data_IF_176541712666
#
_entry.id   IF_176541712666
#
_cell.length_a   1.000
_cell.length_b   1.000
_cell.length_c   1.000
_cell.angle_alpha   90.00
_cell.angle_beta   90.00
_cell.angle_gamma   90.00
#
_symmetry.space_group_name_H-M   'P 1'
#
loop_
_entity.id
_entity.type
_entity.pdbx_description
1 polymer ?
#
# COMPACT_ATOMS: atom_id res chain seq x y z
N UNK A 1 -14.77 -8.05 -18.99
CA UNK A 1 -15.87 -9.38 -18.04
C UNK A 1 -15.83 -8.70 -17.02
N UNK A 2 -17.41 -8.60 -16.16
CA UNK A 2 -17.79 -7.72 -15.13
C UNK A 2 -16.33 -8.59 -13.92
N UNK A 3 -16.19 -7.48 -13.18
CA UNK A 3 -14.96 -7.50 -12.36
C UNK A 3 -15.79 -7.97 -10.92
N UNK A 4 -15.21 -8.68 -9.80
CA UNK A 4 -15.66 -9.09 -9.11
C UNK A 4 -14.86 -7.92 -7.38
N UNK A 5 -15.10 -7.56 -6.99
CA UNK A 5 -15.34 -6.49 -5.56
C UNK A 5 -15.19 -8.03 -4.70
N UNK A 6 -14.02 -8.19 -4.38
CA UNK A 6 -13.85 -8.99 -2.96
C UNK A 6 -13.96 -8.86 -1.82
N UNK A 7 -14.36 -9.52 -0.82
CA UNK A 7 -14.13 -9.30 0.72
C UNK A 7 -12.57 -9.17 0.95
N UNK A 8 -11.82 -7.85 1.68
CA UNK A 8 -10.75 -7.42 1.19
C UNK A 8 -10.05 -8.46 2.74
N UNK A 9 -8.71 -8.54 2.93
CA UNK A 9 -8.56 -8.96 4.35
C UNK A 9 -7.54 -8.02 4.69
N UNK A 10 -8.46 -7.23 5.70
CA UNK A 10 -8.13 -6.49 6.70
C UNK A 10 -6.77 -6.51 8.05
N UNK A 11 -6.58 -7.72 7.61
CA UNK A 11 -5.50 -8.58 8.59
C UNK A 11 -4.97 -9.95 8.49
N UNK A 12 -3.65 -10.15 8.91
CA UNK A 12 -3.16 -11.42 9.06
C UNK A 12 -4.52 -12.68 9.26
N UNK A 13 -4.77 -12.65 10.08
CA UNK A 13 -5.57 -13.07 11.50
C UNK A 13 -6.72 -13.14 10.62
N UNK A 14 -7.51 -12.61 9.82
CA UNK A 14 -9.14 -12.34 9.29
C UNK A 14 -9.27 -13.41 8.22
N UNK A 15 -10.21 -13.86 8.66
CA UNK A 15 -11.13 -14.66 8.31
C UNK A 15 -12.13 -14.77 7.75
N UNK A 16 -13.21 -13.59 8.42
CA UNK A 16 -13.77 -13.34 8.16
C UNK A 16 -14.19 -11.39 8.36
N UNK A 17 -14.88 -10.81 7.19
CA UNK A 17 -15.58 -9.19 8.33
C UNK A 17 -17.27 -8.74 8.62
N UNK A 18 -17.49 -7.98 8.91
CA UNK A 18 -18.91 -7.53 8.35
C UNK A 18 -19.04 -6.66 7.93
N UNK A 19 -19.78 -6.24 7.16
CA UNK A 19 -20.14 -5.28 6.01
C UNK A 19 -21.38 -4.24 6.36
N UNK A 20 -20.27 -3.21 7.20
CA UNK A 20 -21.06 -2.27 7.66
C UNK A 20 -22.06 -1.03 7.06
N UNK A 21 -21.22 -0.77 6.00
CA UNK A 21 -22.00 0.39 5.36
C UNK A 21 -21.43 0.39 3.85
N UNK A 22 -22.47 0.67 2.78
CA UNK A 22 -22.41 1.09 1.73
C UNK A 22 -22.01 2.41 1.34
N UNK A 23 -20.48 3.04 1.13
CA UNK A 23 -20.50 3.78 0.66
C UNK A 23 -21.31 4.64 -0.71
N UNK A 24 -20.92 3.51 -1.70
CA UNK A 24 -21.53 3.78 -2.88
C UNK A 24 -22.23 3.10 -3.23
N UNK A 25 -23.67 2.90 -4.15
CA UNK A 25 -24.94 2.52 -4.95
C UNK A 25 -24.34 1.95 -5.93
N UNK A 26 -25.54 0.85 -6.35
CA UNK A 26 -25.76 0.29 -7.85
C UNK A 26 -25.84 1.99 -8.56
N UNK A 27 -24.79 1.35 -10.00
CA UNK A 27 -25.23 2.72 -10.74
C UNK A 27 -24.19 3.60 -10.70
N UNK A 28 -23.50 3.64 -9.68
CA UNK A 28 -22.43 4.99 -8.87
C UNK A 28 -21.04 4.51 -9.71
N UNK A 29 -20.41 5.53 -10.56
CA UNK A 29 -19.02 5.23 -10.89
C UNK A 29 -18.04 5.58 -9.39
N UNK A 30 -17.23 4.58 -9.76
CA UNK A 30 -15.89 4.80 -9.10
C UNK A 30 -14.57 4.66 -9.57
N UNK A 31 -13.51 5.51 -9.05
CA UNK A 31 -12.44 5.24 -9.36
C UNK A 31 -11.49 4.59 -8.48
N UNK A 32 -10.56 4.33 -9.22
CA UNK A 32 -9.35 3.46 -8.22
C UNK A 32 -8.95 4.60 -7.01
N UNK A 33 -9.05 4.15 -6.14
CA UNK A 33 -8.63 4.80 -4.61
C UNK A 33 -10.35 5.30 -4.05
N UNK A 34 -11.56 5.47 -4.35
CA UNK A 34 -12.63 5.74 -4.18
C UNK A 34 -13.16 4.69 -2.80
N UNK A 35 -13.58 5.05 -2.10
CA UNK A 35 -13.81 4.36 -0.78
C UNK A 35 -15.17 3.95 -1.42
N UNK A 36 -15.29 2.60 -1.04
CA UNK A 36 -16.63 1.83 -1.69
C UNK A 36 -18.08 1.42 -0.52
N UNK A 37 -17.00 0.97 0.40
CA UNK A 37 -17.78 0.47 1.94
C UNK A 37 -17.06 0.73 2.91
N UNK A 38 -17.57 0.46 3.94
CA UNK A 38 -17.05 0.19 5.67
C UNK A 38 -17.12 -0.85 5.82
N UNK A 39 -16.02 -1.47 6.37
CA UNK A 39 -15.80 -2.82 6.70
C UNK A 39 -15.85 -3.05 8.52
N UNK A 40 -16.84 -3.55 9.16
CA UNK A 40 -16.37 -3.62 10.89
C UNK A 40 -15.83 -5.10 11.12
N UNK A 41 -14.75 -4.90 11.27
CA UNK A 41 -13.97 -6.09 12.38
C UNK A 41 -14.16 -6.30 13.89
N UNK A 42 -13.66 -7.25 14.58
CA UNK A 42 -13.10 -7.11 15.95
C UNK A 42 -12.58 -6.29 16.56
N UNK A 43 -11.59 -5.22 15.57
CA UNK A 43 -10.58 -5.07 16.11
C UNK A 43 -10.71 -2.97 15.92
N UNK A 44 -11.58 -3.23 14.50
CA UNK A 44 -11.56 -1.52 14.27
C UNK A 44 -12.73 -1.58 12.71
N UNK A 45 -13.18 -0.69 12.29
CA UNK A 45 -14.02 -0.42 11.48
C UNK A 45 -13.03 0.24 10.22
N UNK A 46 -13.01 -0.31 9.01
CA UNK A 46 -12.03 -0.03 8.02
C UNK A 46 -13.03 0.84 6.86
N UNK A 47 -12.16 1.15 5.96
CA UNK A 47 -12.95 1.51 4.71
C UNK A 47 -12.23 1.10 3.54
N UNK A 48 -13.30 0.51 3.06
CA UNK A 48 -12.65 -0.22 1.87
C UNK A 48 -12.49 0.83 0.40
N UNK A 49 -11.48 0.81 -0.49
CA UNK A 49 -11.26 1.22 -1.46
C UNK A 49 -11.33 0.32 -2.71
N UNK A 50 -11.98 1.16 -3.59
CA UNK A 50 -11.74 0.52 -5.06
C UNK A 50 -10.62 0.29 -5.92
N UNK A 51 -10.00 -0.46 -6.17
CA UNK A 51 -8.84 -1.47 -6.99
C UNK A 51 -8.93 -0.54 -8.67
N UNK A 52 -9.92 -0.63 -9.07
CA UNK A 52 -10.22 -0.48 -10.45
C UNK A 52 -11.14 0.50 -11.05
N UNK A 53 -11.39 0.96 -11.67
CA UNK A 53 -12.30 2.36 -12.57
C UNK A 53 -13.34 1.57 -13.00
N UNK A 54 -14.37 2.16 -12.85
CA UNK A 54 -15.90 1.45 -13.37
C UNK A 54 -17.10 1.94 -12.77
N UNK A 55 -18.62 0.99 -13.38
CA UNK A 55 -19.67 1.34 -12.65
C UNK A 55 -19.93 0.16 -11.17
N UNK A 56 -20.46 0.62 -10.25
CA UNK A 56 -20.96 -0.54 -9.25
C UNK A 56 -22.10 -1.08 -10.23
N UNK A 57 -22.17 -2.42 -10.65
CA UNK A 57 -23.02 -3.05 -11.14
C UNK A 57 -24.20 -3.52 -10.43
N UNK A 58 -23.72 -4.21 -9.59
CA UNK A 58 -24.58 -4.92 -8.31
C UNK A 58 -24.24 -5.40 -7.33
N UNK A 59 -24.94 -4.84 -6.33
CA UNK A 59 -24.16 -5.27 -4.72
C UNK A 59 -24.55 -6.47 -4.35
N UNK A 60 -23.48 -7.26 -4.56
CA UNK A 60 -24.24 -9.13 -3.63
C UNK A 60 -24.73 -8.88 -2.65
N UNK A 61 -23.83 -8.68 -1.75
CA UNK A 61 -23.90 -8.57 0.27
C UNK A 61 -24.72 -7.38 0.74
N UNK A 62 -25.66 -7.29 1.43
CA UNK A 62 -26.27 -5.77 1.96
C UNK A 62 -25.42 -5.54 3.02
N UNK A 63 -25.64 -4.24 3.02
CA UNK A 63 -25.25 -3.46 4.34
C UNK A 63 -25.80 -4.17 5.57
N UNK A 64 -25.20 -4.28 6.68
CA UNK A 64 -24.92 -5.21 7.53
C UNK A 64 -25.34 -6.48 8.04
N UNK A 65 -24.62 -6.90 6.99
CA UNK A 65 -23.81 -8.62 6.80
C UNK A 65 -23.05 -9.01 7.65
N UNK A 66 -23.33 -9.64 8.80
CA UNK A 66 -22.19 -10.22 9.87
C UNK A 66 -21.67 -11.32 8.95
N UNK A 67 -20.27 -11.45 9.01
CA UNK A 67 -19.67 -12.72 8.72
C UNK A 67 -19.40 -13.41 7.62
N UNK A 68 -19.00 -12.09 6.55
CA UNK A 68 -18.54 -12.17 5.11
C UNK A 68 -16.57 -12.73 5.32
N UNK A 69 -16.91 -14.22 4.60
CA UNK A 69 -15.59 -14.51 4.76
C UNK A 69 -14.84 -13.72 3.49
N UNK A 70 -13.51 -13.81 3.74
CA UNK A 70 -12.40 -12.94 2.70
C UNK A 70 -12.83 -14.06 1.86
N UNK A 71 -12.21 -13.00 0.91
CA UNK A 71 -12.35 -13.42 -0.84
C UNK A 71 -13.66 -13.62 -1.02
N UNK A 72 -14.78 -13.69 -0.31
CA UNK A 72 -16.34 -13.75 -1.35
C UNK A 72 -16.37 -12.56 -1.48
N UNK A 73 -16.88 -12.40 -3.13
CA UNK A 73 -17.34 -11.38 -3.91
C UNK A 73 -18.90 -10.38 -3.30
N UNK A 74 -18.19 -9.86 -3.18
CA UNK A 74 -19.52 -8.60 -2.36
C UNK A 74 -19.95 -7.88 -3.28
N UNK A 75 -19.49 -7.60 -4.76
CA UNK A 75 -19.98 -6.47 -5.28
C UNK A 75 -19.34 -6.78 -6.72
N UNK A 76 -20.35 -6.63 -7.63
CA UNK A 76 -19.77 -6.62 -9.64
C UNK A 76 -19.62 -5.16 -9.76
N UNK A 77 -18.34 -5.02 -10.09
CA UNK A 77 -17.70 -3.73 -11.10
C UNK A 77 -17.61 -3.63 -12.30
N UNK A 78 -18.72 -3.19 -13.40
CA UNK A 78 -19.02 -3.41 -15.02
C UNK A 78 -17.65 -1.74 -15.79
N UNK A 79 -17.42 -2.24 -16.42
CA UNK A 79 -16.35 -1.64 -17.28
C UNK A 79 -17.32 -1.42 -18.98
N UNK A 80 -16.65 -0.07 -19.45
CA UNK A 80 -17.64 0.74 -20.39
C UNK A 80 -18.02 -0.48 -21.46
N UNK A 81 -19.27 -0.31 -21.68
CA UNK A 81 -19.64 -1.17 -22.76
C UNK A 81 -20.68 -2.43 -22.12
N UNK A 82 -20.32 -3.04 -20.33
CA UNK A 82 -20.98 -4.22 -20.04
C UNK A 82 -22.20 -4.32 -19.77
N UNK A 83 -22.95 -4.84 -19.60
CA UNK A 83 -24.31 -5.70 -18.29
C UNK A 83 -24.37 -6.44 -17.83
N UNK A 84 -25.33 -6.38 -16.39
CA UNK A 84 -24.75 -6.59 -15.21
C UNK A 84 -25.44 -8.13 -15.16
N UNK A 85 -25.95 -9.25 -16.25
CA UNK A 85 -26.47 -9.99 -16.54
C UNK A 85 -25.30 -11.35 -16.67
N UNK A 86 -24.92 -11.83 -15.39
CA UNK A 86 -24.01 -13.06 -14.85
C UNK A 86 -23.85 -13.77 -13.83
N UNK A 87 -24.73 -15.08 -13.44
CA UNK A 87 -25.31 -15.59 -12.48
C UNK A 87 -24.12 -15.75 -11.60
N UNK A 88 -24.39 -15.81 -9.93
CA UNK A 88 -24.77 -17.00 -9.27
C UNK A 88 -24.84 -16.55 -7.82
N UNK A 89 -25.86 -17.63 -7.51
CA UNK A 89 -26.52 -17.25 -6.07
C UNK A 89 -26.38 -17.99 -4.89
N UNK A 90 -26.30 -17.40 -3.66
CA UNK A 90 -26.81 -18.22 -2.16
C UNK A 90 -25.80 -17.66 -1.49
N UNK A 91 -26.29 -17.95 0.26
CA UNK A 91 -27.51 -18.08 0.52
C UNK A 91 -28.15 -16.59 1.76
N UNK A 92 -29.08 -16.54 1.50
CA UNK A 92 -30.01 -15.76 2.70
C UNK A 92 -29.97 -16.46 3.84
N UNK A 93 -29.53 -15.79 5.33
CA UNK A 93 -30.28 -16.30 6.01
C UNK A 93 -30.59 -15.20 7.02
N UNK A 94 -31.88 -15.24 7.67
CA UNK A 94 -33.15 -14.48 8.24
C UNK A 94 -31.97 -14.31 9.62
N UNK A 95 -32.72 -13.14 10.00
CA UNK A 95 -32.46 -12.51 11.89
C UNK A 95 -33.16 -11.58 11.93
N UNK A 96 -34.06 -11.65 13.13
CA UNK A 96 -35.08 -10.71 13.14
C UNK A 96 -35.10 -9.06 13.73
N UNK A 97 -35.78 -8.13 13.59
CA UNK A 97 -35.42 -6.72 14.04
C UNK A 97 -35.75 -6.69 15.20
N UNK A 98 -35.54 -5.93 16.00
CA UNK A 98 -35.68 -5.48 17.53
C UNK A 98 -35.32 -3.55 17.52
N UNK A 99 -36.47 -3.13 17.82
CA UNK A 99 -37.14 -1.90 17.80
C UNK A 99 -35.50 -0.38 17.89
N UNK A 100 -35.69 0.55 16.97
CA UNK A 100 -34.93 1.59 16.14
C UNK A 100 -35.21 2.27 17.46
N UNK A 101 -34.08 2.94 18.34
CA UNK A 101 -34.08 4.23 19.04
C UNK A 101 -33.61 5.30 17.75
N UNK A 102 -34.58 6.35 18.08
CA UNK A 102 -34.24 7.62 17.09
C UNK A 102 -33.19 8.60 17.58
N UNK A 103 -32.13 8.67 16.24
CA UNK A 103 -31.01 9.19 16.15
C UNK A 103 -30.90 10.56 16.39
N UNK A 104 -30.21 11.03 17.43
CA UNK A 104 -30.15 12.63 17.68
C UNK A 104 -29.48 13.41 16.50
N UNK A 105 -29.58 14.77 16.27
CA UNK A 105 -29.63 15.46 14.59
C UNK A 105 -27.80 15.22 14.75
N UNK A 106 -26.97 14.67 14.03
CA UNK A 106 -25.64 14.66 13.74
C UNK A 106 -24.98 15.97 12.74
N UNK A 107 -24.15 16.32 13.81
CA UNK A 107 -23.73 18.08 13.48
C UNK A 107 -23.15 17.36 11.77
N UNK A 108 -22.91 18.12 10.93
CA UNK A 108 -22.62 18.29 9.39
C UNK A 108 -21.02 17.75 9.82
N UNK A 109 -20.71 16.73 8.83
CA UNK A 109 -19.31 16.29 8.84
C UNK A 109 -19.08 16.87 7.62
N UNK A 110 -17.65 17.73 7.90
CA UNK A 110 -16.73 18.49 6.81
C UNK A 110 -16.73 17.40 5.30
N UNK A 111 -17.01 18.15 4.21
CA UNK A 111 -17.00 17.70 2.72
C UNK A 111 -15.34 17.26 3.09
N UNK A 112 -14.91 15.88 2.51
CA UNK A 112 -13.40 16.18 1.71
C UNK A 112 -13.49 17.42 0.92
N UNK A 113 -12.12 17.74 0.81
CA UNK A 113 -11.72 18.96 -0.23
C UNK A 113 -11.85 17.85 -1.63
N UNK A 114 -12.32 18.38 -2.23
CA UNK A 114 -12.23 18.07 -3.97
C UNK A 114 -10.64 17.91 -4.24
N UNK A 115 -10.12 16.80 -5.03
CA UNK A 115 -8.80 16.81 -5.14
C UNK A 115 -8.44 17.99 -5.97
N UNK A 116 -7.95 18.54 -5.79
CA UNK A 116 -6.89 19.84 -6.42
C UNK A 116 -5.91 19.61 -7.38
N UNK A 117 -6.75 19.33 -8.76
CA UNK A 117 -5.81 19.06 -10.15
C UNK A 117 -4.37 19.41 -10.24
N UNK A 118 -3.84 18.94 -9.98
CA UNK A 118 -2.04 19.52 -9.69
C UNK A 118 -1.51 19.32 -11.41
N UNK A 119 -1.38 19.92 -12.20
CA UNK A 119 -1.14 20.05 -13.30
C UNK A 119 0.24 19.83 -13.09
N UNK A 120 1.26 18.73 -13.33
CA UNK A 120 2.66 18.11 -13.14
C UNK A 120 3.14 19.43 -14.14
N UNK A 121 4.06 20.05 -13.38
CA UNK A 121 4.97 21.20 -14.51
C UNK A 121 5.75 20.14 -15.40
N UNK A 122 6.01 20.56 -16.14
CA UNK A 122 6.42 19.67 -17.29
C UNK A 122 7.83 20.15 -16.96
N UNK A 123 8.57 18.77 -16.80
CA UNK A 123 9.92 18.57 -16.80
C UNK A 123 10.85 19.21 -18.06
N UNK A 124 11.61 19.93 -18.12
CA UNK A 124 12.74 20.34 -19.18
C UNK A 124 13.36 19.65 -19.55
N UNK A 125 13.87 18.19 -18.71
CA UNK A 125 14.48 17.41 -19.18
C UNK A 125 14.22 16.37 -19.74
N UNK A 126 13.01 16.02 -19.93
CA UNK A 126 11.76 15.02 -20.65
C UNK A 126 11.80 15.70 -22.26
N UNK A 127 12.33 14.87 -23.29
CA UNK A 127 12.12 15.37 -24.37
C UNK A 127 10.41 15.17 -24.80
N UNK A 128 10.77 16.58 -25.78
CA UNK A 128 9.42 16.87 -26.49
C UNK A 128 8.87 15.35 -27.01
N UNK A 129 7.16 14.92 -26.90
CA UNK A 129 7.02 13.86 -27.80
C UNK A 129 7.09 12.41 -26.98
N UNK A 130 7.68 12.71 -25.80
CA UNK A 130 7.61 11.28 -25.06
C UNK A 130 6.80 10.65 -24.67
N UNK A 131 6.34 9.67 -24.92
CA UNK A 131 4.64 8.94 -24.98
C UNK A 131 4.86 8.46 -23.33
N UNK A 132 4.18 8.95 -22.70
CA UNK A 132 3.60 8.61 -20.98
C UNK A 132 2.92 7.76 -20.85
N UNK A 133 2.97 6.73 -19.89
CA UNK A 133 2.01 5.42 -19.93
C UNK A 133 1.55 5.81 -18.01
N UNK A 134 0.19 6.10 -18.47
CA UNK A 134 -0.61 6.39 -16.86
C UNK A 134 -0.69 5.25 -16.33
N UNK A 135 -0.08 5.37 -14.46
CA UNK A 135 0.07 4.38 -13.87
C UNK A 135 0.10 4.93 -12.40
N UNK A 136 -0.06 4.05 -11.21
CA UNK A 136 -0.10 4.23 -10.04
C UNK A 136 0.72 4.42 -9.29
N UNK A 137 1.25 5.11 -8.18
CA UNK A 137 2.64 5.28 -7.60
C UNK A 137 2.83 3.85 -7.20
N UNK A 138 1.98 2.80 -7.17
CA UNK A 138 2.55 1.53 -6.11
C UNK A 138 2.89 0.98 -7.45
N UNK A 139 2.05 0.83 -9.12
CA UNK A 139 2.64 -0.18 -9.85
C UNK A 139 4.11 0.73 -10.27
N UNK A 140 4.28 1.88 -10.74
CA UNK A 140 6.04 2.36 -10.38
C UNK A 140 6.69 2.07 -9.00
N UNK A 141 6.35 2.16 -8.23
CA UNK A 141 7.47 1.24 -7.04
C UNK A 141 7.86 -0.08 -7.37
N UNK A 142 5.79 -0.76 -7.47
CA UNK A 142 6.48 -2.17 -7.68
C UNK A 142 7.92 -2.50 -9.13
N UNK A 143 7.33 -2.00 -10.42
CA UNK A 143 8.19 -2.43 -11.65
C UNK A 143 9.49 -1.76 -11.51
N UNK A 144 9.37 -0.54 -10.23
CA UNK A 144 11.27 -0.14 -10.75
C UNK A 144 11.96 -1.37 -9.73
N UNK A 145 10.79 -1.87 -8.62
CA UNK A 145 11.78 -2.49 -8.03
C UNK A 145 12.09 -4.27 -8.98
N UNK A 146 10.88 -4.87 -9.39
CA UNK A 146 11.05 -6.07 -10.66
C UNK A 146 12.28 -5.51 -11.31
N UNK A 147 12.24 -4.57 -12.05
CA UNK A 147 13.49 -4.25 -13.20
C UNK A 147 14.90 -4.38 -12.50
N UNK A 148 15.04 -3.66 -11.50
CA UNK A 148 16.20 -3.71 -10.55
C UNK A 148 16.96 -4.98 -10.29
N UNK A 149 15.56 -6.01 -9.97
CA UNK A 149 16.03 -7.49 -9.50
C UNK A 149 16.02 -8.42 -10.58
N UNK A 150 15.13 -7.90 -11.64
CA UNK A 150 15.88 -8.71 -12.71
C UNK A 150 17.34 -8.40 -13.75
N UNK A 151 17.14 -7.26 -13.26
CA UNK A 151 18.53 -6.40 -13.71
C UNK A 151 20.29 -7.30 -12.66
N UNK A 152 20.02 -6.91 -11.44
CA UNK A 152 21.08 -7.46 -10.59
C UNK A 152 20.16 -8.88 -9.82
N UNK A 153 21.34 -9.41 -9.75
CA UNK A 153 20.48 -11.14 -8.85
C UNK A 153 21.36 -10.75 -6.85
N UNK A 154 21.93 -9.38 -6.81
CA UNK A 154 22.39 -9.12 -5.36
C UNK A 154 21.05 -8.33 -4.92
N UNK A 155 20.22 -7.65 -5.35
CA UNK A 155 18.90 -6.90 -4.71
C UNK A 155 18.12 -7.91 -4.86
N UNK A 156 17.86 -7.53 -3.64
CA UNK A 156 16.27 -8.27 -3.02
C UNK A 156 15.45 -7.55 -2.11
N UNK A 157 14.42 -7.38 -1.61
CA UNK A 157 13.62 -7.18 -0.78
C UNK A 157 13.06 -7.77 0.55
N UNK A 158 13.15 -7.09 1.50
CA UNK A 158 13.01 -7.95 2.77
C UNK A 158 12.17 -6.85 3.67
N UNK A 159 11.26 -7.31 4.53
CA UNK A 159 10.44 -6.37 5.55
C UNK A 159 9.32 -7.37 6.21
N UNK A 160 8.19 -6.84 6.63
CA UNK A 160 6.95 -7.33 7.27
C UNK A 160 6.09 -7.45 6.15
N UNK A 161 5.65 -8.84 5.73
CA UNK A 161 4.77 -8.88 5.00
C UNK A 161 4.75 -8.82 2.95
N UNK A 162 6.27 -8.28 3.25
CA UNK A 162 6.10 -7.91 1.91
C UNK A 162 6.36 -9.22 0.73
N UNK A 163 6.45 -10.33 1.00
CA UNK A 163 6.42 -11.77 0.18
C UNK A 163 5.01 -12.29 0.36
N UNK A 164 4.67 -12.76 1.58
CA UNK A 164 3.25 -13.43 0.98
C UNK A 164 2.07 -12.80 0.98
N UNK A 165 1.75 -11.57 2.12
CA UNK A 165 0.83 -10.71 1.68
C UNK A 165 0.77 -9.68 0.83
N UNK A 166 2.31 -9.77 0.35
CA UNK A 166 2.34 -8.66 -1.54
C UNK A 166 2.61 -7.53 -0.57
N UNK A 167 2.82 -6.78 0.47
CA UNK A 167 2.83 -5.86 1.48
C UNK A 167 1.59 -5.42 1.65
N UNK A 168 1.53 -4.63 2.71
CA UNK A 168 0.85 -4.17 3.25
C UNK A 168 -0.64 -3.13 2.25
N UNK A 169 0.28 -2.49 1.11
CA UNK A 169 0.38 -1.48 0.24
C UNK A 169 0.49 -1.86 -1.16
N UNK A 170 0.46 -2.91 -1.46
CA UNK A 170 0.41 -4.19 -2.52
C UNK A 170 1.87 -3.69 -3.13
N UNK A 171 3.22 -3.03 -2.76
CA UNK A 171 4.15 -2.42 -3.61
C UNK A 171 4.64 -3.63 -4.27
N UNK A 172 4.92 -5.12 -3.05
CA UNK A 172 5.73 -5.80 -3.52
C UNK A 172 5.00 -7.31 -4.40
N UNK A 173 3.49 -6.39 -5.07
CA UNK A 173 2.49 -7.98 -5.60
C UNK A 173 3.40 -8.38 -6.60
N UNK A 174 3.18 -10.09 -6.56
CA UNK A 174 3.86 -10.66 -7.41
C UNK A 174 5.28 -11.02 -7.55
N UNK A 175 5.61 -10.31 -6.96
CA UNK A 175 7.40 -10.28 -6.57
C UNK A 175 7.87 -11.35 -6.23
N UNK A 176 7.43 -12.33 -5.13
CA UNK A 176 7.72 -13.80 -4.63
C UNK A 176 7.39 -14.15 -5.53
N UNK A 177 6.15 -14.59 -6.32
CA UNK A 177 6.00 -15.49 -7.39
C UNK A 177 6.97 -15.57 -8.60
N UNK A 178 7.68 -14.24 -9.03
CA UNK A 178 8.50 -14.18 -9.82
C UNK A 178 10.19 -14.07 -9.33
N UNK A 179 10.60 -13.61 -8.16
CA UNK A 179 11.93 -14.14 -7.98
C UNK A 179 12.03 -14.90 -7.06
N UNK A 180 11.39 -15.50 -5.92
CA UNK A 180 11.59 -16.54 -5.28
C UNK A 180 11.56 -16.04 -3.90
N UNK A 181 11.79 -16.80 -2.67
CA UNK A 181 12.14 -16.82 -1.28
C UNK A 181 13.14 -16.45 -1.17
N UNK A 182 13.88 -16.38 -2.10
CA UNK A 182 15.38 -15.94 -1.29
C UNK A 182 15.62 -14.56 -1.47
N UNK A 183 14.77 -13.76 -2.39
CA UNK A 183 14.66 -12.56 -2.92
C UNK A 183 13.61 -11.85 -2.45
N UNK A 184 12.74 -12.24 -2.13
CA UNK A 184 11.68 -11.17 -1.43
C UNK A 184 11.46 -12.38 0.02
N UNK A 185 11.40 -11.54 1.07
CA UNK A 185 12.58 -11.91 2.36
C UNK A 185 11.12 -11.50 3.49
N UNK A 186 9.67 -12.26 4.60
CA UNK A 186 9.13 -11.76 5.04
C UNK A 186 10.13 -11.82 6.26
N UNK A 187 9.95 -10.81 7.19
CA UNK A 187 10.80 -10.51 8.44
C UNK A 187 9.78 -10.94 9.53
N UNK A 188 10.17 -11.08 10.74
CA UNK A 188 9.61 -10.98 11.87
C UNK A 188 9.29 -9.88 12.41
N UNK A 189 7.87 -9.19 13.47
CA UNK A 189 7.98 -7.77 13.22
C UNK A 189 9.31 -7.01 14.40
N UNK A 190 10.80 -6.62 13.97
CA UNK A 190 11.42 -6.30 14.88
C UNK A 190 12.32 -5.06 13.46
N UNK A 191 11.93 -4.29 13.58
CA UNK A 191 12.52 -2.95 13.20
C UNK A 191 14.25 -3.03 13.29
N UNK A 192 14.38 -3.25 14.05
CA UNK A 192 15.89 -3.23 14.72
C UNK A 192 16.40 -4.32 13.86
N UNK A 193 15.94 -6.00 14.18
CA UNK A 193 16.20 -7.22 13.79
C UNK A 193 16.11 -7.25 11.95
N UNK A 194 15.50 -6.69 11.40
CA UNK A 194 15.59 -6.75 10.15
C UNK A 194 16.36 -6.06 9.39
N UNK A 195 16.95 -4.55 9.88
CA UNK A 195 17.02 -3.53 9.46
C UNK A 195 18.53 -4.07 9.91
N UNK A 196 19.01 -4.61 10.75
CA UNK A 196 20.35 -4.66 11.16
C UNK A 196 20.95 -5.82 10.40
N UNK A 197 20.27 -7.14 9.70
CA UNK A 197 20.32 -8.01 9.08
C UNK A 197 20.56 -7.53 7.45
N UNK A 198 19.54 -6.89 6.86
CA UNK A 198 19.35 -5.43 5.64
C UNK A 198 21.06 -5.04 5.95
N UNK A 199 21.70 -4.27 6.68
CA UNK A 199 22.87 -3.51 6.98
C UNK A 199 24.09 -4.42 6.51
N UNK A 200 24.02 -5.45 7.77
CA UNK A 200 24.79 -6.43 7.39
C UNK A 200 25.01 -7.42 5.97
N UNK A 201 24.22 -7.43 5.61
CA UNK A 201 24.02 -7.92 3.89
C UNK A 201 24.41 -6.71 2.98
N UNK A 202 24.21 -5.32 3.19
CA UNK A 202 24.64 -4.84 2.27
C UNK A 202 26.11 -4.64 2.88
N UNK A 203 26.61 -4.46 3.61
CA UNK A 203 28.31 -4.80 4.18
C UNK A 203 29.06 -5.85 3.46
N UNK A 204 27.96 -6.71 3.28
CA UNK A 204 28.75 -8.53 2.62
C UNK A 204 28.43 -8.19 1.13
N UNK A 205 28.04 -7.38 0.67
CA UNK A 205 28.06 -6.99 -0.69
C UNK A 205 26.88 -6.79 -1.73
N UNK A 206 25.65 -7.47 -0.78
CA UNK A 206 24.17 -7.62 -1.56
C UNK A 206 23.73 -6.24 -1.35
N UNK A 207 22.56 -5.64 -2.27
CA UNK A 207 21.66 -4.89 -2.16
C UNK A 207 20.52 -4.89 -1.53
N UNK A 208 19.77 -4.57 -0.47
CA UNK A 208 18.47 -5.04 0.06
C UNK A 208 17.85 -3.67 0.14
N UNK A 209 16.86 -3.78 0.25
CA UNK A 209 15.44 -3.08 -0.05
C UNK A 209 14.96 -3.63 0.91
N UNK A 210 14.98 -2.78 2.54
CA UNK A 210 14.24 -2.96 3.42
C UNK A 210 12.85 -1.71 3.63
N UNK A 211 11.92 -2.60 3.52
CA UNK A 211 10.56 -1.66 3.91
C UNK A 211 9.85 -1.99 4.89
N UNK A 212 9.44 -0.70 5.54
CA UNK A 212 8.71 -0.63 6.54
C UNK A 212 7.40 -0.77 6.14
N UNK A 213 6.73 -1.12 7.26
CA UNK A 213 5.08 -1.29 6.87
C UNK A 213 4.67 0.40 6.94
N UNK A 214 5.55 1.14 7.99
CA UNK A 214 5.38 2.63 7.61
C UNK A 214 6.41 3.24 8.22
N UNK A 215 7.40 4.28 7.51
CA UNK A 215 8.45 4.84 7.93
C UNK A 215 8.78 5.66 8.90
N UNK A 216 7.37 5.25 9.91
CA UNK A 216 7.10 5.97 11.51
C UNK A 216 7.52 4.74 12.26
N UNK A 217 8.24 3.80 11.73
CA UNK A 217 8.66 2.60 12.74
C UNK A 217 9.89 2.30 12.25
N UNK A 218 10.64 3.00 11.26
CA UNK A 218 12.33 3.07 11.26
C UNK A 218 12.81 3.57 12.49
N UNK A 219 11.84 4.23 12.92
CA UNK A 219 12.73 4.62 14.41
C UNK A 219 13.09 3.58 15.16
N UNK A 220 12.22 2.47 15.35
CA UNK A 220 13.32 1.29 15.84
C UNK A 220 14.09 0.69 15.40
N UNK A 221 14.30 1.08 14.06
CA UNK A 221 15.76 1.04 13.57
C UNK A 221 16.94 1.74 13.63
N UNK A 222 16.54 2.79 14.26
CA UNK A 222 17.73 4.06 14.33
C UNK A 222 18.98 3.66 14.00
N UNK A 223 19.50 3.13 15.36
CA UNK A 223 20.85 2.28 15.27
C UNK A 223 21.38 2.28 13.62
N UNK A 224 20.87 0.98 13.01
CA UNK A 224 21.19 1.19 12.43
C UNK A 224 21.23 1.37 10.94
N UNK A 225 19.99 2.50 10.99
CA UNK A 225 20.29 3.17 9.78
C UNK A 225 21.18 4.24 10.08
N UNK A 226 21.29 4.83 11.46
CA UNK A 226 22.35 5.92 11.38
C UNK A 226 23.99 5.85 11.70
N UNK A 227 23.80 4.99 12.77
CA UNK A 227 25.32 4.68 13.30
C UNK A 227 25.87 3.54 12.39
N UNK A 228 25.17 2.62 12.21
CA UNK A 228 25.41 1.64 10.81
C UNK A 228 26.15 2.34 9.41
N UNK A 229 24.60 1.50 8.96
CA UNK A 229 24.46 2.01 7.23
C UNK A 229 25.01 3.96 6.60
N UNK A 230 24.91 4.68 7.59
CA UNK A 230 24.87 6.54 6.71
C UNK A 230 26.42 6.84 7.30
N UNK A 231 27.58 6.27 8.53
CA UNK A 231 28.63 6.14 8.91
C UNK A 231 29.83 5.44 8.19
N UNK A 232 29.19 4.22 7.56
CA UNK A 232 30.18 3.15 7.58
C UNK A 232 31.48 3.50 6.83
N UNK A 233 31.08 3.86 5.43
CA UNK A 233 31.74 4.57 4.20
C UNK A 233 32.62 5.72 4.53
N UNK A 234 32.46 6.54 5.89
CA UNK A 234 33.70 7.55 6.13
C UNK A 234 34.04 6.93 7.27
N UNK A 235 33.54 5.89 8.49
CA UNK A 235 34.63 5.37 9.43
C UNK A 235 35.33 4.01 8.91
N UNK A 236 35.25 3.77 7.92
CA UNK A 236 36.11 2.59 7.34
C UNK A 236 36.91 3.19 6.61
N UNK A 237 37.14 4.91 6.47
CA UNK A 237 37.88 5.36 5.06
C UNK A 237 37.93 5.26 3.77
N UNK A 238 36.37 4.58 3.76
CA UNK A 238 36.40 4.17 2.09
C UNK A 238 36.68 3.16 1.95
N UNK A 239 36.62 1.91 2.47
CA UNK A 239 37.17 0.79 2.37
C UNK A 239 35.71 -0.27 2.35
N UNK A 240 34.45 0.27 3.20
CA UNK A 240 33.51 -0.67 3.39
C UNK A 240 31.92 0.60 3.23
N UNK A 241 31.83 0.16 2.20
CA UNK A 241 30.02 0.73 2.21
C UNK A 241 28.94 -0.07 2.85
N UNK A 242 27.43 0.39 2.71
CA UNK A 242 26.09 0.41 2.45
C UNK A 242 25.32 0.43 1.64
N UNK A 243 25.49 -0.48 0.58
CA UNK A 243 24.41 0.14 -0.83
C UNK A 243 22.79 -0.35 -0.26
N UNK A 244 22.40 0.49 0.53
CA UNK A 244 21.06 -0.07 1.45
C UNK A 244 19.76 0.94 1.01
N UNK A 245 18.52 0.30 0.57
CA UNK A 245 17.73 1.21 0.56
C UNK A 245 16.50 0.86 1.70
N UNK A 246 16.03 1.93 2.41
CA UNK A 246 15.39 1.97 3.62
C UNK A 246 14.04 3.03 2.80
N UNK A 247 12.72 1.96 2.89
CA UNK A 247 11.96 2.35 2.07
C UNK A 247 10.39 2.07 3.30
N UNK A 248 9.33 2.88 3.27
CA UNK A 248 8.14 2.97 3.60
C UNK A 248 7.27 4.04 3.53
N UNK A 249 6.10 4.16 3.67
CA UNK A 249 4.96 5.66 3.61
C UNK A 249 5.50 6.18 4.69
N UNK A 250 5.51 7.41 4.44
CA UNK A 250 5.65 8.59 5.37
C UNK A 250 4.67 9.85 5.13
N UNK A 251 4.50 11.03 5.99
CA UNK A 251 3.99 11.97 6.51
C UNK A 251 2.27 10.93 6.30
N UNK A 252 1.02 12.14 6.12
CA UNK A 252 0.02 11.89 6.80
C UNK A 252 -0.99 11.13 6.10
N UNK A 253 -1.81 9.93 6.28
CA UNK A 253 -2.52 9.42 5.49
C UNK A 253 -3.98 9.66 6.45
N UNK A 254 -5.28 8.96 5.78
CA UNK A 254 -6.36 9.01 6.29
C UNK A 254 -6.42 8.66 7.45
N UNK A 255 -7.02 8.97 8.26
CA UNK A 255 -7.68 8.07 9.65
C UNK A 255 -6.68 6.80 10.13
N UNK A 256 -5.53 7.63 10.19
CA UNK A 256 -4.05 6.29 10.94
C UNK A 256 -3.41 6.68 11.93
N UNK A 257 -4.12 8.29 12.56
CA UNK A 257 -3.77 8.84 14.42
C UNK A 257 -2.25 8.77 14.08
N UNK A 258 -2.03 9.26 14.96
CA UNK A 258 -0.26 9.69 15.58
C UNK A 258 0.99 8.90 15.30
N UNK A 259 0.27 7.72 15.18
CA UNK A 259 1.90 6.56 14.72
C UNK A 259 2.18 6.40 13.24
N UNK A 260 1.25 6.67 12.46
CA UNK A 260 1.12 6.55 11.20
C UNK A 260 1.47 7.73 10.17
N UNK A 261 1.35 9.06 10.80
CA UNK A 261 1.41 10.51 10.26
C UNK A 261 2.86 11.01 10.06
N UNK A 262 3.44 10.79 11.09
CA UNK A 262 4.72 11.76 11.06
C UNK A 262 5.74 11.16 9.89
N UNK A 263 6.54 12.82 9.36
CA UNK A 263 7.06 13.20 8.41
C UNK A 263 8.57 12.99 9.00
N UNK A 264 9.53 12.20 8.69
CA UNK A 264 10.87 11.95 9.18
C UNK A 264 11.61 12.49 8.31
N UNK A 265 11.19 12.87 6.71
CA UNK A 265 12.14 12.82 6.08
C UNK A 265 13.53 14.48 6.23
N UNK A 266 12.67 15.95 7.08
CA UNK A 266 13.22 16.58 7.32
C UNK A 266 14.57 15.94 8.55
N UNK A 267 14.25 15.33 9.74
CA UNK A 267 14.91 14.69 10.44
C UNK A 267 15.79 13.72 9.73
N UNK A 268 15.57 12.93 9.15
CA UNK A 268 16.54 12.10 8.42
C UNK A 268 18.03 13.36 7.28
N UNK A 269 17.45 14.16 6.87
CA UNK A 269 18.06 14.85 6.08
C UNK A 269 19.42 15.66 6.56
N UNK A 270 18.66 15.90 8.01
CA UNK A 270 20.15 16.93 8.55
C UNK A 270 21.11 15.49 9.34
N UNK A 271 21.12 14.05 9.03
CA UNK A 271 22.03 12.69 9.51
C UNK A 271 22.93 12.67 8.06
N UNK A 272 24.61 13.32 8.80
CA UNK A 272 25.38 13.45 7.31
C UNK A 272 24.94 11.30 6.92
N UNK A 273 25.35 11.32 5.72
CA UNK A 273 25.71 10.20 4.69
C UNK A 273 24.45 9.21 4.51
N UNK A 274 23.36 10.00 4.78
CA UNK A 274 21.77 9.59 4.60
C UNK A 274 21.24 10.56 3.20
N UNK A 275 21.35 9.64 2.18
CA UNK A 275 20.65 10.27 1.16
C UNK A 275 19.13 10.03 0.96
N UNK A 276 18.15 11.50 1.41
CA UNK A 276 16.77 11.28 1.66
C UNK A 276 16.08 11.43 0.51
N UNK A 277 15.05 10.89 -0.04
CA UNK A 277 14.46 11.00 -1.44
C UNK A 277 13.08 11.29 -0.85
N UNK A 278 11.95 12.61 -1.32
CA UNK A 278 10.45 11.93 -0.90
C UNK A 278 9.59 12.40 -2.52
N UNK A 279 9.93 10.60 -3.39
CA UNK A 279 8.72 11.35 -4.68
C UNK A 279 7.17 11.70 -4.23
N UNK A 280 6.81 12.46 -5.62
CA UNK A 280 5.55 13.19 -5.66
C UNK A 280 4.96 12.53 -6.64
N UNK A 281 5.34 11.75 -8.00
CA UNK A 281 4.64 11.33 -8.92
C UNK A 281 5.46 9.73 -9.16
N UNK A 282 4.71 9.33 -9.77
CA UNK A 282 4.61 7.77 -10.44
C UNK A 282 5.90 8.27 -11.36
N UNK A 283 6.16 8.57 -11.98
CA UNK A 283 7.21 8.73 -12.67
C UNK A 283 8.43 9.39 -11.87
N UNK A 284 8.56 10.28 -10.52
CA UNK A 284 9.72 10.09 -9.99
C UNK A 284 9.77 9.44 -8.82
N UNK A 285 8.63 8.52 -8.85
CA UNK A 285 8.97 7.21 -7.56
C UNK A 285 9.54 6.07 -8.56
N UNK A 286 9.33 5.81 -9.68
CA UNK A 286 9.88 4.65 -10.75
C UNK A 286 11.49 5.49 -10.90
N UNK A 287 11.90 6.49 -11.03
CA UNK A 287 13.04 7.20 -11.51
C UNK A 287 14.09 7.27 -10.16
N UNK A 288 13.49 7.42 -9.32
CA UNK A 288 14.45 7.68 -8.11
C UNK A 288 14.35 6.11 -7.30
N UNK A 289 13.76 5.26 -7.38
CA UNK A 289 14.03 4.43 -6.52
C UNK A 289 14.97 3.62 -7.60
N UNK A 290 15.50 3.29 -8.59
CA UNK A 290 16.32 2.92 -9.50
C UNK A 290 17.42 3.51 -9.56
N UNK A 291 17.44 5.01 -9.24
CA UNK A 291 19.05 5.90 -9.63
C UNK A 291 20.04 5.50 -8.10
#
# INVERSE_FOLDING_TARGET
MPIEILMPALSPTMEEGNLAKWVKKEGDSVAAGDVIAEIETDKATMEVEAVDEGVIGKILVAEGTEGVKVNTPIAILLQEGESADAAAAAPAAKAEAAPQAAPAPAAAAPVPAAPIAVVAAADPAIPEGTEMVKMTVREALNSAMAEEMRRDEDVFVMGEEVAEYQGAYKITQNLLQEFGPRRVVDTPITEHGFAGIGVGAAMAGLKPIVEFMTFNFAMQAIDHIINSAAKTLYMSGGQMGAPIVFRGPNGAAARVAAQHSQCYAAWYSHVPGLKVVMPYTAADAKGLLKA
#
